data_IF_846508044042
#
_entry.id   IF_846508044042
#
_cell.length_a   1.000
_cell.length_b   1.000
_cell.length_c   1.000
_cell.angle_alpha   90.00
_cell.angle_beta   90.00
_cell.angle_gamma   90.00
#
_symmetry.space_group_name_H-M   'P 1'
#
loop_
_entity.id
_entity.type
_entity.pdbx_description
1 polymer ?
#
# COMPACT_ATOMS: atom_id res chain seq x y z
N UNK A 1 -21.79 24.30 9.97
CA UNK A 1 -21.51 22.97 9.16
C UNK A 1 -19.67 22.72 9.97
N UNK A 2 -19.28 21.85 10.24
CA UNK A 2 -18.00 21.98 11.38
C UNK A 2 -16.89 21.12 10.50
N UNK A 3 -15.66 21.95 9.85
CA UNK A 3 -15.15 21.57 9.38
C UNK A 3 -13.81 20.54 9.58
N UNK A 4 -13.76 19.58 8.77
CA UNK A 4 -12.74 18.53 9.49
C UNK A 4 -11.49 18.25 8.27
N UNK A 5 -10.04 17.78 8.68
CA UNK A 5 -8.92 18.08 7.69
C UNK A 5 -8.69 16.53 8.09
N UNK A 6 -8.10 15.61 6.90
CA UNK A 6 -7.23 14.37 7.14
C UNK A 6 -5.86 14.43 6.69
N UNK A 7 -5.01 13.98 7.67
CA UNK A 7 -3.66 13.62 6.82
C UNK A 7 -3.30 12.25 6.90
N UNK A 8 -2.96 11.70 5.95
CA UNK A 8 -2.34 10.01 5.90
C UNK A 8 -0.99 9.83 5.73
N UNK A 9 -0.38 9.21 6.27
CA UNK A 9 0.69 8.44 6.73
C UNK A 9 0.38 6.79 5.99
N UNK A 10 1.47 6.41 5.73
CA UNK A 10 1.91 5.01 5.40
C UNK A 10 1.25 4.66 3.98
N UNK A 11 0.76 3.47 4.29
CA UNK A 11 0.22 2.20 3.14
C UNK A 11 -0.66 2.69 2.24
N UNK A 12 -1.05 1.77 1.60
CA UNK A 12 -2.37 2.07 0.59
C UNK A 12 -3.35 1.42 1.67
N UNK A 13 -3.11 0.40 2.60
CA UNK A 13 -4.41 0.05 3.70
C UNK A 13 -5.03 1.50 4.35
N UNK A 14 -3.86 2.35 4.88
CA UNK A 14 -4.13 3.37 5.45
C UNK A 14 -4.67 4.35 4.65
N UNK A 15 -4.52 4.56 2.97
CA UNK A 15 -5.09 5.59 2.40
C UNK A 15 -6.51 4.99 2.24
N UNK A 16 -7.12 4.05 1.92
CA UNK A 16 -8.48 3.30 1.99
C UNK A 16 -9.16 3.29 3.32
N UNK A 17 -8.41 3.09 4.71
CA UNK A 17 -9.07 3.40 5.84
C UNK A 17 -9.39 5.14 5.86
N UNK A 18 -8.91 5.89 5.74
CA UNK A 18 -8.75 7.77 5.43
C UNK A 18 -10.10 7.95 4.35
N UNK A 19 -9.83 7.21 3.25
CA UNK A 19 -11.24 7.72 2.21
C UNK A 19 -12.56 7.19 3.19
N UNK A 20 -12.34 6.11 3.63
CA UNK A 20 -13.23 5.40 4.32
C UNK A 20 -14.01 6.42 5.52
N UNK A 21 -12.98 6.75 6.30
CA UNK A 21 -13.22 7.72 7.72
C UNK A 21 -13.69 9.33 7.03
N UNK A 22 -13.51 9.86 5.72
CA UNK A 22 -13.79 10.59 4.71
C UNK A 22 -15.30 10.50 4.77
N UNK A 23 -15.80 9.68 4.22
CA UNK A 23 -16.82 9.17 3.56
C UNK A 23 -17.72 8.92 5.04
N UNK A 24 -17.51 8.25 5.59
CA UNK A 24 -18.51 8.65 7.42
C UNK A 24 -18.85 10.38 7.56
N UNK A 25 -17.60 10.98 7.94
CA UNK A 25 -17.88 12.42 8.33
C UNK A 25 -18.65 13.08 7.10
N UNK A 26 -18.52 12.89 6.17
CA UNK A 26 -19.35 13.27 5.07
C UNK A 26 -20.52 13.46 5.04
N UNK A 27 -21.03 11.56 5.26
CA UNK A 27 -22.41 11.57 5.07
C UNK A 27 -22.78 11.92 7.01
N UNK A 28 -22.36 12.40 8.04
CA UNK A 28 -22.55 12.69 9.32
C UNK A 28 -22.66 14.59 9.16
N UNK A 29 -22.60 15.20 7.65
CA UNK A 29 -22.64 16.44 7.56
C UNK A 29 -21.43 17.38 7.93
N UNK A 30 -20.55 16.71 7.39
CA UNK A 30 -19.29 17.32 7.55
C UNK A 30 -18.53 18.05 6.58
N UNK A 31 -17.78 19.10 6.65
CA UNK A 31 -17.28 19.68 5.31
C UNK A 31 -16.10 19.07 5.55
N UNK A 32 -15.13 18.09 4.48
CA UNK A 32 -13.78 17.79 4.42
C UNK A 32 -13.24 18.80 3.50
N UNK A 33 -12.58 19.27 4.45
CA UNK A 33 -11.16 20.56 3.90
C UNK A 33 -9.87 19.79 3.82
N UNK A 34 -8.88 20.53 2.81
CA UNK A 34 -7.18 20.73 2.60
C UNK A 34 -7.08 19.96 4.49
N UNK A 35 -5.79 19.44 4.32
CA UNK A 35 -5.35 19.49 5.40
C UNK A 35 -4.35 20.89 5.98
N UNK A 36 -4.07 21.59 4.94
CA UNK A 36 -3.43 23.15 5.03
C UNK A 36 -4.36 24.07 5.51
N UNK A 37 -5.36 23.67 5.27
CA UNK A 37 -6.82 24.86 5.31
C UNK A 37 -7.34 24.62 7.51
N UNK A 38 -7.71 25.56 7.69
CA UNK A 38 -8.65 25.68 9.12
C UNK A 38 -9.26 25.24 9.35
N UNK A 39 -8.98 24.29 9.88
CA UNK A 39 -10.24 23.07 10.54
C UNK A 39 -11.03 23.30 11.75
N UNK A 40 -11.62 22.55 12.19
CA UNK A 40 -12.42 22.56 13.64
C UNK A 40 -12.09 21.07 13.83
N UNK A 41 -11.47 19.78 13.16
CA UNK A 41 -11.32 18.26 13.45
C UNK A 41 -10.05 18.42 12.98
N UNK A 42 -8.90 18.02 13.28
CA UNK A 42 -8.15 17.24 12.84
C UNK A 42 -7.83 15.80 12.80
N UNK A 43 -7.83 14.85 12.02
CA UNK A 43 -7.47 13.38 12.10
C UNK A 43 -5.88 13.15 11.31
N UNK A 44 -5.24 12.63 12.37
CA UNK A 44 -4.14 11.92 11.36
C UNK A 44 -3.91 10.69 11.72
N UNK A 45 -3.88 10.26 10.25
CA UNK A 45 -3.78 8.25 10.59
C UNK A 45 -2.26 8.21 10.14
N UNK A 46 -1.66 7.41 10.94
CA UNK A 46 -0.37 7.00 11.30
C UNK A 46 0.20 6.04 10.83
N UNK A 47 2.06 6.25 10.46
CA UNK A 47 2.78 4.89 10.11
C UNK A 47 3.81 4.97 11.14
N UNK A 48 3.73 3.04 11.53
CA UNK A 48 4.85 3.12 12.60
C UNK A 48 6.07 1.93 11.74
N UNK A 49 6.09 2.09 10.06
CA UNK A 49 6.99 0.82 9.72
C UNK A 49 8.22 1.48 9.72
N UNK A 50 8.55 2.67 9.82
CA UNK A 50 9.86 2.97 9.94
C UNK A 50 10.09 4.57 11.01
N UNK A 51 11.25 4.60 11.18
CA UNK A 51 11.31 5.54 11.90
C UNK A 51 11.14 7.22 11.16
N UNK A 52 11.30 6.66 10.11
CA UNK A 52 11.03 8.39 9.93
C UNK A 52 9.71 8.81 9.18
N UNK A 53 8.91 7.11 9.60
CA UNK A 53 7.48 7.67 9.40
C UNK A 53 6.91 7.81 10.66
N UNK A 54 7.13 7.31 11.74
CA UNK A 54 7.46 7.83 13.04
C UNK A 54 6.79 9.28 13.33
N UNK A 55 8.54 9.73 12.96
CA UNK A 55 8.83 10.90 13.39
C UNK A 55 8.27 12.17 11.92
N UNK A 56 7.66 11.41 11.17
CA UNK A 56 6.73 12.29 10.36
C UNK A 56 5.63 12.42 10.62
N UNK A 57 4.91 11.53 11.36
CA UNK A 57 3.47 11.22 11.90
C UNK A 57 3.38 12.37 13.29
N UNK A 58 4.83 11.99 14.12
CA UNK A 58 4.47 13.45 15.44
C UNK A 58 4.58 14.51 14.63
N UNK A 59 5.67 14.76 13.84
CA UNK A 59 5.18 16.45 12.83
C UNK A 59 4.53 16.47 12.40
N UNK A 60 3.50 16.04 11.32
CA UNK A 60 2.43 16.23 11.13
C UNK A 60 0.79 16.33 12.47
N UNK A 61 1.44 15.69 13.29
CA UNK A 61 0.48 15.94 14.69
C UNK A 61 0.64 17.54 14.96
N UNK A 62 1.94 17.80 15.69
CA UNK A 62 2.45 19.24 16.05
C UNK A 62 2.06 20.25 14.75
N UNK A 63 1.95 19.87 13.77
CA UNK A 63 1.21 21.17 12.41
C UNK A 63 0.28 21.38 12.80
N UNK A 64 -0.87 20.01 12.86
CA UNK A 64 -1.97 20.42 12.98
C UNK A 64 -2.89 21.48 14.17
N UNK A 65 -1.82 20.77 15.69
CA UNK A 65 -2.38 21.83 16.93
C UNK A 65 -1.74 23.04 16.30
N UNK A 66 -0.38 23.29 15.84
CA UNK A 66 0.03 24.82 15.43
C UNK A 66 -1.21 25.74 15.20
N UNK A 67 -1.65 24.83 13.77
CA UNK A 67 -2.50 25.59 13.02
C UNK A 67 -3.88 26.00 13.59
N UNK A 68 -4.29 25.14 14.25
CA UNK A 68 -5.66 25.60 15.00
C UNK A 68 -5.68 25.40 16.29
N UNK A 69 -5.10 25.60 17.11
CA UNK A 69 -4.79 25.45 18.66
C UNK A 69 -6.22 24.94 19.45
N UNK A 70 -7.10 25.32 19.14
CA UNK A 70 -8.53 25.20 19.56
C UNK A 70 -9.06 23.94 18.69
N UNK A 71 -8.61 23.68 17.81
CA UNK A 71 -8.89 22.34 16.88
C UNK A 71 -9.19 20.91 17.97
N UNK A 72 -10.01 20.05 17.76
CA UNK A 72 -10.53 19.09 18.10
C UNK A 72 -9.03 17.86 17.35
N UNK A 73 -8.22 17.39 17.68
CA UNK A 73 -6.95 16.78 17.23
C UNK A 73 -7.28 15.04 17.60
N UNK A 74 -7.14 14.40 16.59
CA UNK A 74 -7.54 12.61 16.54
C UNK A 74 -6.09 12.05 16.00
N UNK A 75 -5.65 11.29 16.87
CA UNK A 75 -4.71 10.45 16.05
C UNK A 75 -5.32 9.02 16.13
N UNK A 76 -5.24 8.30 14.82
CA UNK A 76 -5.30 7.01 14.19
C UNK A 76 -4.25 6.26 14.02
N UNK A 77 -4.57 5.07 13.77
CA UNK A 77 -3.52 4.29 12.57
C UNK A 77 -2.19 3.48 13.59
N UNK A 78 -1.55 2.87 13.07
CA UNK A 78 -0.25 1.77 13.22
C UNK A 78 0.40 2.53 14.80
N UNK A 79 0.15 3.85 14.87
CA UNK A 79 1.36 4.38 15.85
C UNK A 79 1.06 4.50 17.08
N UNK A 80 -0.68 4.93 17.45
CA UNK A 80 -1.13 4.71 18.62
C UNK A 80 -1.52 3.34 18.95
N UNK A 81 -1.70 2.61 17.95
CA UNK A 81 -2.45 0.98 18.16
C UNK A 81 -0.78 0.11 18.95
N UNK A 82 0.58 0.72 18.51
CA UNK A 82 1.49 0.29 19.43
C UNK A 82 2.37 1.42 20.45
N UNK A 83 1.64 2.10 20.20
CA UNK A 83 2.85 3.23 21.04
C UNK A 83 1.64 4.47 21.89
N UNK A 84 0.42 3.79 22.19
CA UNK A 84 -0.55 4.59 22.52
C UNK A 84 0.02 5.62 23.95
N UNK A 85 0.80 5.18 24.70
CA UNK A 85 1.19 5.90 25.80
C UNK A 85 2.35 6.82 25.39
N UNK A 86 2.74 7.06 24.69
CA UNK A 86 3.85 8.07 23.86
C UNK A 86 2.66 8.91 22.74
N UNK A 87 2.23 8.59 22.08
CA UNK A 87 0.83 9.31 21.56
C UNK A 87 0.22 10.54 22.45
N UNK A 88 -0.20 10.03 23.69
CA UNK A 88 -0.79 10.52 25.03
C UNK A 88 -0.02 11.83 25.31
N UNK A 89 1.37 12.07 25.37
CA UNK A 89 2.23 12.83 25.69
C UNK A 89 2.56 14.13 24.45
N UNK A 90 2.25 13.71 23.38
CA UNK A 90 1.93 14.79 22.18
C UNK A 90 1.32 15.87 22.54
N UNK A 91 1.54 17.31 22.95
CA UNK A 91 0.64 18.13 23.64
C UNK A 91 -0.55 18.11 22.33
N UNK A 92 -1.50 18.52 22.62
CA UNK A 92 -2.95 19.03 22.24
C UNK A 92 -3.65 17.71 21.27
N UNK A 93 -2.91 16.58 21.81
CA UNK A 93 -4.06 15.67 21.36
C UNK A 93 -4.79 15.01 22.12
N UNK A 94 -6.58 15.15 21.30
CA UNK A 94 -7.79 15.18 22.28
C UNK A 94 -7.93 13.10 22.93
N UNK A 95 -7.90 13.24 21.31
CA UNK A 95 -8.06 11.66 20.87
C UNK A 95 -7.26 10.19 20.15
N UNK A 96 -7.51 9.17 21.06
CA UNK A 96 -6.12 8.51 20.14
C UNK A 96 -7.29 6.91 20.07
N UNK A 97 -7.18 6.99 18.46
CA UNK A 97 -7.88 5.46 17.98
C UNK A 97 -7.30 4.60 17.20
N UNK A 98 -6.97 3.19 17.62
CA UNK A 98 -6.57 2.45 17.21
C UNK A 98 -6.88 2.01 15.64
N UNK A 99 -6.49 0.84 15.07
CA UNK A 99 -6.44 -0.01 14.21
C UNK A 99 -8.15 -0.76 13.94
N UNK A 100 -8.72 0.03 14.77
CA UNK A 100 -10.33 -0.75 15.03
C UNK A 100 -11.11 0.83 15.30
N UNK A 101 -12.78 0.41 15.12
CA UNK A 101 -13.44 1.00 15.49
C UNK A 101 -13.36 2.24 14.91
N UNK A 102 -13.01 2.01 13.18
CA UNK A 102 -13.30 3.53 12.40
C UNK A 102 -14.22 3.47 11.87
N UNK A 103 -15.30 2.66 12.15
CA UNK A 103 -16.70 2.50 11.53
C UNK A 103 -17.61 3.62 12.87
N UNK A 104 -16.95 4.02 13.68
CA UNK A 104 -17.49 4.40 14.88
C UNK A 104 -17.08 5.94 14.87
N UNK A 105 -16.04 6.13 14.24
CA UNK A 105 -14.57 6.98 14.33
C UNK A 105 -16.00 8.47 14.72
N UNK A 106 -17.05 9.05 14.17
CA UNK A 106 -17.48 10.09 14.37
C UNK A 106 -18.27 10.00 15.82
N UNK A 107 -19.01 9.19 16.09
CA UNK A 107 -19.33 9.11 17.45
C UNK A 107 -18.55 9.04 18.86
N UNK A 108 -17.49 8.17 18.18
CA UNK A 108 -16.49 8.47 19.44
C UNK A 108 -15.56 10.00 19.40
N UNK A 109 -15.55 11.04 18.28
CA UNK A 109 -15.01 12.41 18.45
C UNK A 109 -16.00 13.05 18.58
N UNK A 110 -17.46 12.67 18.75
CA UNK A 110 -18.77 14.05 19.21
C UNK A 110 -18.67 13.70 21.15
N UNK A 111 -18.23 12.18 21.08
CA UNK A 111 -18.59 11.96 22.67
C UNK A 111 -17.58 12.51 23.38
N UNK A 112 -15.69 12.20 22.87
CA UNK A 112 -15.47 12.54 23.26
C UNK A 112 -14.70 14.33 23.33
N UNK A 113 -14.97 14.97 22.63
CA UNK A 113 -15.08 16.98 22.08
C UNK A 113 -16.78 17.28 23.19
N UNK A 114 -17.96 16.11 23.55
CA UNK A 114 -18.68 16.66 24.69
C UNK A 114 -18.15 16.48 26.14
N UNK A 115 -17.36 15.99 25.96
CA UNK A 115 -16.68 15.39 27.53
C UNK A 115 -15.41 16.72 27.66
N UNK A 116 -15.05 17.45 26.80
CA UNK A 116 -13.96 18.76 27.70
C UNK A 116 -12.71 18.20 28.40
N UNK A 117 -12.30 16.99 28.53
CA UNK A 117 -11.35 16.53 28.94
C UNK A 117 -10.13 17.15 28.70
N UNK A 118 -9.57 17.63 29.67
CA UNK A 118 -7.96 17.89 29.82
C UNK A 118 -6.98 17.00 29.03
N UNK A 119 -6.99 15.66 29.89
CA UNK A 119 -6.56 14.39 29.22
C UNK A 119 -6.67 13.74 28.03
N UNK A 120 -5.77 13.33 26.78
CA UNK A 120 -5.88 12.67 25.26
C UNK A 120 -7.04 11.66 26.06
N UNK A 121 -7.95 11.39 25.34
CA UNK A 121 -8.80 10.29 25.58
C UNK A 121 -8.13 8.89 24.53
N UNK A 122 -7.99 7.99 25.68
CA UNK A 122 -7.70 6.88 24.86
C UNK A 122 -8.94 5.75 24.53
N UNK A 123 -8.99 5.62 22.96
CA UNK A 123 -9.91 4.55 22.71
C UNK A 123 -9.41 3.90 21.87
N UNK A 124 -7.89 2.89 21.97
CA UNK A 124 -7.29 2.04 21.44
C UNK A 124 -7.65 0.55 22.16
N UNK A 125 -8.20 -0.08 21.61
CA UNK A 125 -8.92 -1.70 21.30
C UNK A 125 -7.75 -2.30 21.00
N UNK A 126 -7.39 -3.50 22.09
CA UNK A 126 -6.36 -4.53 21.81
C UNK A 126 -7.08 -5.83 20.79
N UNK A 127 -6.47 -5.82 19.71
CA UNK A 127 -6.71 -6.81 19.01
C UNK A 127 -6.28 -7.72 19.32
N UNK A 128 -7.45 -9.20 19.17
CA UNK A 128 -7.03 -10.67 19.35
C UNK A 128 -7.69 -11.28 18.04
N UNK A 129 -8.06 -12.63 18.02
CA UNK A 129 -8.44 -13.32 17.50
C UNK A 129 -9.63 -13.48 16.73
N UNK A 130 -10.37 -12.80 18.11
CA UNK A 130 -11.82 -12.47 18.06
C UNK A 130 -12.25 -11.47 17.14
N UNK A 131 -11.72 -10.44 16.86
CA UNK A 131 -11.49 -9.29 16.61
C UNK A 131 -11.85 -9.14 14.60
N UNK A 132 -13.14 -9.03 14.58
CA UNK A 132 -13.48 -9.28 13.30
C UNK A 132 -13.12 -8.17 12.53
N UNK A 133 -13.57 -8.44 11.03
CA UNK A 133 -13.01 -7.74 10.20
C UNK A 133 -14.12 -6.28 9.63
N UNK A 134 -13.74 -5.54 9.93
CA UNK A 134 -13.84 -4.24 10.42
C UNK A 134 -14.58 -3.77 8.18
N UNK A 135 -15.70 -3.84 7.81
CA UNK A 135 -16.37 -3.65 6.25
C UNK A 135 -16.64 -2.38 6.54
N UNK A 136 -15.73 -1.35 5.93
CA UNK A 136 -15.64 -0.11 5.59
C UNK A 136 -16.01 0.07 4.31
N UNK A 137 -16.53 0.78 3.60
CA UNK A 137 -17.03 1.09 2.40
C UNK A 137 -15.93 1.53 1.87
N UNK A 138 -15.49 1.60 0.51
CA UNK A 138 -14.63 2.14 0.46
C UNK A 138 -13.83 3.30 0.10
N UNK A 139 -15.63 4.39 0.03
CA UNK A 139 -15.07 5.96 0.05
C UNK A 139 -15.22 6.25 -1.22
N UNK A 140 -15.89 7.00 -1.47
CA UNK A 140 -16.01 8.10 -3.16
C UNK A 140 -15.06 8.71 -2.70
N UNK A 141 -13.78 8.91 -3.38
CA UNK A 141 -12.64 9.87 -3.58
C UNK A 141 -12.91 10.46 -5.09
N UNK A 142 -14.06 11.18 -5.02
CA UNK A 142 -14.06 11.95 -6.80
C UNK A 142 -12.71 11.91 -7.42
N UNK A 143 -11.67 12.63 -6.89
CA UNK A 143 -10.59 13.01 -7.55
C UNK A 143 -9.80 11.69 -7.73
N UNK A 144 -10.49 10.72 -7.57
CA UNK A 144 -8.82 9.39 -7.76
C UNK A 144 -9.73 8.62 -9.01
N UNK A 145 -9.14 8.13 -9.95
CA UNK A 145 -8.97 7.24 -11.18
C UNK A 145 -9.79 6.01 -11.12
N UNK A 146 -8.86 5.37 -9.43
CA UNK A 146 -8.47 4.38 -8.71
C UNK A 146 -8.89 4.25 -7.91
N UNK A 147 -9.76 3.18 -7.40
CA UNK A 147 -10.31 2.68 -5.90
C UNK A 147 -9.33 1.29 -5.01
N UNK A 148 -9.30 2.33 -3.79
CA UNK A 148 -8.18 0.76 -2.90
C UNK A 148 -9.71 0.45 -2.71
N UNK A 149 -9.76 -0.96 -2.30
CA UNK A 149 -10.60 -1.68 -2.08
C UNK A 149 -9.69 -2.66 -0.73
N UNK A 150 -9.97 -2.76 0.57
CA UNK A 150 -9.38 -3.17 1.41
C UNK A 150 -10.55 -4.56 1.48
N UNK A 151 -9.50 -5.85 1.30
CA UNK A 151 -10.39 -7.03 1.96
C UNK A 151 -9.92 -7.74 2.90
N UNK A 152 -8.37 -7.57 3.48
CA UNK A 152 -7.44 -8.32 4.64
C UNK A 152 -6.79 -6.98 5.01
N UNK A 153 -7.14 -7.74 6.43
CA UNK A 153 -6.54 -7.01 7.59
C UNK A 153 -5.26 -7.94 8.16
N UNK A 154 -4.41 -7.55 8.97
CA UNK A 154 -3.58 -8.13 9.83
C UNK A 154 -2.43 -9.35 9.19
N UNK A 155 -1.65 -9.68 9.98
CA UNK A 155 -0.43 -10.41 9.72
C UNK A 155 0.45 -11.70 10.74
N UNK A 156 -0.21 -12.94 10.25
CA UNK A 156 0.40 -13.83 11.38
C UNK A 156 2.00 -14.31 10.61
N UNK A 157 2.56 -13.45 10.05
CA UNK A 157 3.73 -14.35 9.58
C UNK A 157 5.11 -13.81 10.36
N UNK A 158 4.79 -12.67 11.62
CA UNK A 158 5.89 -12.52 12.28
C UNK A 158 7.29 -12.61 12.05
N UNK A 159 7.81 -11.56 10.98
CA UNK A 159 9.20 -11.38 10.27
C UNK A 159 9.93 -10.40 11.13
N UNK A 160 10.97 -10.94 11.38
CA UNK A 160 12.02 -10.59 12.75
C UNK A 160 12.09 -8.72 12.88
N UNK A 161 11.83 -8.41 11.52
CA UNK A 161 12.14 -6.70 11.64
C UNK A 161 10.71 -6.21 11.62
N UNK A 162 9.40 -7.04 11.51
CA UNK A 162 8.31 -6.38 11.22
C UNK A 162 7.38 -5.82 12.70
N UNK A 163 6.98 -4.97 12.78
CA UNK A 163 6.21 -4.23 14.18
C UNK A 163 4.42 -4.61 13.41
N UNK A 164 4.11 -4.61 12.31
CA UNK A 164 3.02 -4.70 11.45
C UNK A 164 1.80 -5.72 12.41
N UNK A 165 2.05 -7.15 12.51
CA UNK A 165 1.24 -8.30 13.67
C UNK A 165 0.55 -7.41 14.69
N UNK A 166 1.57 -6.66 15.61
CA UNK A 166 1.58 -5.93 16.69
C UNK A 166 0.30 -4.67 16.76
N UNK A 167 0.60 -4.24 15.47
CA UNK A 167 0.17 -2.73 14.84
C UNK A 167 -1.57 -3.42 14.19
N UNK A 168 -1.60 -4.81 13.06
CA UNK A 168 -2.45 -4.89 12.49
C UNK A 168 -3.41 -5.72 13.22
N UNK A 169 -2.58 -6.77 13.57
CA UNK A 169 -3.52 -8.06 14.71
C UNK A 169 -3.20 -9.14 13.72
N UNK A 170 -3.95 -10.08 14.31
CA UNK A 170 -4.41 -11.12 13.30
C UNK A 170 -4.80 -11.26 12.30
N UNK A 171 -5.13 -12.75 11.04
CA UNK A 171 -5.41 -11.88 10.09
C UNK A 171 -6.57 -12.30 9.97
N UNK A 172 -7.72 -11.34 9.34
CA UNK A 172 -8.95 -11.02 9.15
C UNK A 172 -9.47 -10.70 7.84
N UNK A 173 -10.55 -11.23 7.15
CA UNK A 173 -10.79 -10.87 5.86
C UNK A 173 -12.25 -10.59 5.68
N UNK A 174 -12.32 -9.34 4.57
CA UNK A 174 -13.89 -9.23 4.05
C UNK A 174 -14.91 -10.32 3.50
N UNK A 175 -16.28 -9.97 3.89
CA UNK A 175 -16.51 -11.35 2.99
C UNK A 175 -16.81 -11.16 1.36
N UNK A 176 -17.02 -12.48 0.84
CA UNK A 176 -17.29 -12.31 -0.61
C UNK A 176 -18.20 -11.18 -1.26
N UNK A 177 -19.83 -11.50 -0.50
CA UNK A 177 -20.17 -10.65 -0.80
C UNK A 177 -20.46 -9.37 -0.18
N UNK A 178 -19.41 -8.91 0.34
CA UNK A 178 -19.05 -7.40 0.32
C UNK A 178 -18.07 -7.02 -0.23
N UNK A 179 -17.25 -8.16 -0.65
CA UNK A 179 -16.26 -7.47 -1.70
C UNK A 179 -17.41 -7.18 -3.41
N UNK A 180 -18.29 -8.10 -3.70
CA UNK A 180 -19.09 -8.08 -4.72
C UNK A 180 -19.74 -6.73 -4.72
N UNK A 181 -20.43 -6.53 -3.64
CA UNK A 181 -21.32 -5.29 -3.27
C UNK A 181 -20.23 -3.79 -3.44
N UNK A 182 -19.29 -3.50 -2.51
CA UNK A 182 -18.26 -2.76 -2.81
C UNK A 182 -17.66 -2.26 -4.18
N UNK A 183 -17.13 -3.68 -5.08
CA UNK A 183 -16.85 -3.61 -6.39
C UNK A 183 -18.14 -2.88 -7.33
N UNK A 184 -19.05 -3.41 -6.97
CA UNK A 184 -20.54 -2.63 -7.69
C UNK A 184 -20.59 -1.34 -7.24
N UNK A 185 -20.74 -1.00 -6.40
CA UNK A 185 -20.65 0.25 -5.86
C UNK A 185 -19.39 1.18 -6.58
N UNK A 186 -18.44 0.85 -6.78
CA UNK A 186 -17.29 1.73 -7.20
C UNK A 186 -17.18 1.43 -8.64
N UNK A 187 -17.82 0.87 -9.50
CA UNK A 187 -18.12 0.62 -10.97
C UNK A 187 -18.93 1.61 -11.09
N UNK A 188 -20.27 1.80 -10.66
CA UNK A 188 -21.36 2.54 -10.49
C UNK A 188 -20.78 4.08 -10.66
N UNK A 189 -20.26 4.24 -9.33
CA UNK A 189 -19.62 5.43 -9.33
C UNK A 189 -18.32 5.75 -10.26
N UNK A 190 -18.13 5.17 -11.68
CA UNK A 190 -17.05 5.24 -12.35
C UNK A 190 -15.86 4.56 -12.56
N UNK A 191 -15.51 4.25 -11.58
CA UNK A 191 -13.89 4.00 -11.35
C UNK A 191 -13.68 2.89 -12.16
N UNK A 192 -12.39 2.94 -13.23
CA UNK A 192 -11.99 1.81 -14.51
C UNK A 192 -11.05 1.23 -13.78
N UNK A 193 -10.36 1.37 -12.68
CA UNK A 193 -9.65 0.08 -12.04
C UNK A 193 -9.62 0.12 -10.57
N UNK A 194 -9.78 -1.27 -10.08
CA UNK A 194 -10.04 -1.48 -8.13
C UNK A 194 -8.93 -2.41 -8.15
N UNK A 195 -7.83 -2.11 -6.48
CA UNK A 195 -6.99 -2.37 -6.16
C UNK A 195 -7.33 -3.12 -5.05
N UNK A 196 -7.29 -4.57 -4.95
CA UNK A 196 -7.22 -5.13 -4.37
C UNK A 196 -6.12 -5.21 -2.96
N UNK A 197 -6.43 -4.35 -2.06
CA UNK A 197 -5.51 -4.14 -1.06
C UNK A 197 -5.32 -5.33 0.51
N UNK A 198 -4.81 -5.59 0.85
CA UNK A 198 -4.39 -6.03 2.61
C UNK A 198 -2.88 -6.05 2.92
N UNK A 199 -2.83 -6.12 3.98
CA UNK A 199 -1.68 -6.16 4.88
C UNK A 199 -0.51 -7.35 4.47
N UNK A 200 -1.58 -8.21 4.52
CA UNK A 200 -1.16 -9.25 4.10
C UNK A 200 -1.70 -10.45 3.05
N UNK A 201 -2.07 -9.69 1.65
CA UNK A 201 -3.40 -10.35 0.86
C UNK A 201 -3.08 -11.33 0.49
N UNK A 202 -1.94 -12.28 0.26
CA UNK A 202 -2.17 -13.70 0.10
C UNK A 202 -2.84 -14.37 0.95
N UNK A 203 -3.00 -13.87 2.19
CA UNK A 203 -3.47 -14.77 3.17
C UNK A 203 -5.09 -14.47 3.28
N UNK A 204 -5.59 -13.96 2.43
CA UNK A 204 -7.26 -13.90 2.48
C UNK A 204 -8.03 -14.84 2.40
N UNK A 205 -8.92 -15.21 3.70
CA UNK A 205 -9.51 -16.46 3.96
C UNK A 205 -8.72 -17.40 4.14
N UNK A 206 -7.61 -17.48 5.16
CA UNK A 206 -6.93 -18.36 6.07
C UNK A 206 -7.46 -18.67 7.03
N UNK A 207 -8.11 -17.76 7.98
CA UNK A 207 -8.45 -17.59 8.94
C UNK A 207 -9.56 -18.43 9.01
N UNK A 208 -10.13 -18.86 8.00
CA UNK A 208 -11.92 -19.44 8.08
C UNK A 208 -10.93 -21.02 7.36
N UNK A 209 -10.08 -21.91 8.25
CA UNK A 209 -9.27 -23.30 7.66
C UNK A 209 -9.54 -23.39 6.36
N UNK A 210 -8.79 -22.70 5.47
CA UNK A 210 -8.55 -22.76 3.84
C UNK A 210 -9.42 -23.17 3.33
N UNK A 211 -10.66 -22.46 3.54
CA UNK A 211 -12.74 -22.27 2.71
C UNK A 211 -12.21 -21.74 2.07
N UNK A 212 -11.30 -20.61 2.52
CA UNK A 212 -11.56 -19.30 1.49
C UNK A 212 -10.33 -18.94 1.10
N UNK A 213 -9.69 -18.28 0.11
CA UNK A 213 -8.66 -17.85 -0.92
C UNK A 213 -9.01 -16.53 -1.39
N UNK A 214 -7.67 -16.01 -1.87
CA UNK A 214 -7.24 -15.15 -2.34
C UNK A 214 -7.62 -15.32 -3.84
N UNK A 215 -7.59 -16.38 -4.48
CA UNK A 215 -8.81 -16.15 -5.60
C UNK A 215 -9.96 -16.37 -5.45
N UNK A 216 -10.61 -16.61 -4.61
CA UNK A 216 -11.81 -16.80 -4.53
C UNK A 216 -12.74 -15.30 -4.33
N UNK A 217 -11.66 -14.35 -3.94
CA UNK A 217 -11.83 -12.86 -3.64
C UNK A 217 -11.73 -12.00 -5.31
N UNK A 218 -11.02 -12.91 -5.99
CA UNK A 218 -10.64 -12.28 -7.27
C UNK A 218 -11.49 -12.62 -7.96
N UNK A 219 -11.89 -13.87 -7.90
CA UNK A 219 -13.15 -14.32 -8.83
C UNK A 219 -14.37 -13.57 -8.18
N UNK A 220 -14.88 -13.61 -7.26
CA UNK A 220 -15.96 -12.58 -6.79
C UNK A 220 -15.35 -11.46 -7.90
N UNK A 221 -14.53 -10.39 -7.41
CA UNK A 221 -14.54 -9.31 -7.76
C UNK A 221 -14.63 -9.09 -9.25
N UNK A 222 -14.26 -9.96 -10.03
CA UNK A 222 -14.25 -10.07 -11.50
C UNK A 222 -15.63 -10.67 -11.89
N UNK A 223 -16.47 -11.36 -11.33
CA UNK A 223 -18.08 -11.52 -11.79
C UNK A 223 -18.79 -10.32 -11.52
N UNK A 224 -18.63 -9.42 -10.56
CA UNK A 224 -19.02 -7.81 -11.04
C UNK A 224 -19.06 -7.64 -12.52
N UNK A 225 -20.27 -7.10 -13.14
CA UNK A 225 -20.41 -6.78 -14.70
C UNK A 225 -20.02 -4.85 -14.67
N UNK A 226 -19.12 -4.70 -15.69
CA UNK A 226 -18.76 -3.28 -15.66
C UNK A 226 -16.99 -3.14 -14.91
N UNK A 227 -16.65 -3.86 -14.50
CA UNK A 227 -15.11 -3.87 -13.84
C UNK A 227 -14.55 -4.14 -15.31
N UNK A 228 -13.45 -2.85 -14.93
CA UNK A 228 -12.70 -3.04 -17.05
C UNK A 228 -11.16 -3.51 -16.09
N UNK A 229 -11.07 -3.07 -14.98
CA UNK A 229 -9.26 -3.55 -14.33
C UNK A 229 -9.45 -4.05 -12.86
N UNK A 230 -9.03 -4.76 -12.53
CA UNK A 230 -8.93 -5.72 -11.37
C UNK A 230 -7.32 -5.51 -11.01
N UNK A 231 -6.97 -5.20 -10.21
CA UNK A 231 -5.17 -4.92 -9.75
C UNK A 231 -5.38 -5.79 -8.22
N UNK A 232 -3.98 -6.07 -8.24
CA UNK A 232 -3.39 -6.61 -6.64
C UNK A 232 -2.91 -5.90 -5.88
N UNK A 233 -2.48 -6.24 -5.00
CA UNK A 233 -1.96 -5.27 -4.08
C UNK A 233 -0.50 -6.31 -3.73
N UNK A 234 0.37 -6.23 -2.85
CA UNK A 234 1.35 -6.42 -2.19
C UNK A 234 0.92 -8.19 -2.07
N UNK A 235 1.78 -8.97 -2.85
CA UNK A 235 1.37 -10.92 -2.28
C UNK A 235 3.17 -11.10 -1.93
N UNK A 236 3.20 -12.22 -1.06
CA UNK A 236 4.22 -12.93 -0.93
C UNK A 236 4.53 -14.26 -2.22
N UNK A 237 5.62 -14.05 -2.21
CA UNK A 237 5.85 -15.34 -3.32
C UNK A 237 5.21 -16.74 -3.19
N UNK A 238 5.07 -17.17 -2.02
CA UNK A 238 4.84 -18.44 -1.42
C UNK A 238 2.97 -18.45 -1.55
N UNK A 239 2.49 -17.50 -2.30
CA UNK A 239 1.52 -17.54 -1.96
C UNK A 239 0.50 -17.11 -3.34
N UNK A 240 1.28 -17.39 -4.59
CA UNK A 240 1.14 -16.77 -5.60
C UNK A 240 0.45 -18.55 -6.25
N UNK A 241 -0.73 -18.09 -6.11
CA UNK A 241 -1.04 -19.80 -7.21
C UNK A 241 -1.04 -19.74 -8.10
N UNK A 242 -0.81 -21.35 -8.90
CA UNK A 242 -1.33 -21.59 -10.04
C UNK A 242 -2.36 -21.12 -11.34
N UNK A 243 -3.43 -21.47 -10.31
CA UNK A 243 -4.83 -20.77 -10.82
C UNK A 243 -5.14 -19.40 -10.51
N UNK A 244 -4.46 -18.69 -10.08
CA UNK A 244 -4.42 -17.05 -10.26
C UNK A 244 -3.79 -16.63 -11.06
N UNK A 245 -2.39 -17.47 -11.46
CA UNK A 245 -1.08 -17.58 -12.99
C UNK A 245 -2.46 -17.73 -14.12
N UNK A 246 -3.57 -18.68 -14.17
CA UNK A 246 -3.76 -19.23 -15.33
C UNK A 246 -5.38 -17.94 -15.27
N UNK A 247 -5.65 -17.79 -14.49
CA UNK A 247 -6.73 -16.42 -14.36
C UNK A 247 -6.02 -15.20 -15.12
N UNK A 248 -5.25 -14.82 -14.42
CA UNK A 248 -4.39 -13.37 -15.15
C UNK A 248 -3.67 -13.88 -16.67
N UNK A 249 -3.58 -14.84 -17.00
CA UNK A 249 -3.22 -15.23 -18.39
C UNK A 249 -4.61 -14.74 -19.30
N UNK A 250 -5.80 -15.90 -18.85
CA UNK A 250 -7.08 -15.51 -19.27
C UNK A 250 -7.98 -14.50 -19.38
N UNK A 251 -8.31 -13.69 -18.14
CA UNK A 251 -8.86 -12.46 -18.37
C UNK A 251 -8.10 -11.37 -17.86
N UNK A 252 -7.48 -10.44 -19.13
CA UNK A 252 -7.14 -9.45 -19.37
C UNK A 252 -7.79 -7.98 -18.85
N UNK A 253 -9.15 -8.18 -17.70
CA UNK A 253 -9.06 -7.26 -16.81
C UNK A 253 -8.06 -7.62 -15.49
N UNK A 254 -7.85 -8.68 -15.64
CA UNK A 254 -6.66 -8.74 -14.33
C UNK A 254 -5.42 -8.52 -15.06
N UNK A 255 -4.89 -6.82 -13.80
CA UNK A 255 -3.77 -6.36 -14.39
C UNK A 255 -2.32 -7.12 -14.32
N UNK A 256 -1.52 -7.16 -15.42
CA UNK A 256 -0.61 -7.96 -15.34
C UNK A 256 0.72 -7.14 -14.72
N UNK A 257 0.38 -7.19 -13.76
CA UNK A 257 1.68 -6.57 -12.31
C UNK A 257 1.64 -7.51 -11.13
N UNK A 258 2.65 -8.12 -10.25
CA UNK A 258 2.84 -8.30 -9.39
C UNK A 258 3.57 -7.52 -8.42
N UNK A 259 3.55 -7.44 -7.16
CA UNK A 259 4.50 -7.19 -6.24
C UNK A 259 4.54 -8.00 -5.16
N UNK A 260 5.82 -8.48 -5.37
CA UNK A 260 6.66 -9.45 -4.83
C UNK A 260 7.88 -9.59 -3.49
N UNK A 261 7.48 -9.18 -2.39
CA UNK A 261 8.98 -8.35 -1.69
C UNK A 261 9.65 -9.72 -1.58
N UNK A 262 10.87 -9.62 -2.32
CA UNK A 262 11.57 -10.33 -1.81
C UNK A 262 12.59 -9.89 -0.66
N UNK A 263 12.64 -8.80 -0.04
CA UNK A 263 13.63 -8.44 1.03
C UNK A 263 14.96 -8.54 1.10
N UNK A 264 15.46 -9.80 0.58
CA UNK A 264 17.44 -10.02 0.80
C UNK A 264 17.38 -11.24 -0.57
N UNK A 265 18.39 -10.98 -1.49
CA UNK A 265 18.51 -11.65 -2.20
C UNK A 265 19.89 -12.81 -1.99
N UNK A 266 19.92 -13.41 -0.79
CA UNK A 266 20.69 -14.39 0.20
C UNK A 266 20.04 -14.99 1.35
N UNK A 267 20.19 -16.08 1.05
CA UNK A 267 19.75 -17.46 2.32
C UNK A 267 19.51 -17.14 3.12
N UNK A 268 20.85 -17.05 3.64
CA UNK A 268 21.12 -16.81 5.11
C UNK A 268 20.73 -15.24 5.81
N UNK A 269 20.24 -14.89 5.22
CA UNK A 269 19.60 -13.15 5.58
C UNK A 269 18.29 -13.13 5.16
N UNK A 270 17.50 -14.03 4.08
CA UNK A 270 16.15 -14.68 4.24
C UNK A 270 15.77 -15.32 5.83
N UNK A 271 16.60 -16.00 5.64
CA UNK A 271 16.57 -17.16 7.38
C UNK A 271 16.63 -16.28 8.87
N UNK A 272 17.48 -15.11 8.83
CA UNK A 272 17.55 -14.22 9.48
C UNK A 272 16.13 -13.01 9.78
N UNK A 273 16.19 -13.31 8.84
CA UNK A 273 14.15 -12.45 8.68
C UNK A 273 13.21 -13.37 8.89
N UNK A 274 13.56 -14.31 8.95
CA UNK A 274 12.75 -15.47 9.44
C UNK A 274 11.17 -15.23 8.35
N UNK A 275 11.89 -15.58 6.58
CA UNK A 275 11.16 -15.55 5.72
C UNK A 275 10.70 -16.90 5.20
N UNK A 276 9.47 -17.29 4.44
CA UNK A 276 9.05 -19.41 4.59
C UNK A 276 9.83 -19.08 2.87
N UNK A 277 10.43 -18.68 2.07
CA UNK A 277 11.07 -19.01 0.81
C UNK A 277 12.74 -18.83 1.07
N UNK A 278 13.24 -18.96 -0.09
CA UNK A 278 14.98 -19.25 -0.50
C UNK A 278 14.78 -18.52 -1.70
N UNK A 279 15.95 -18.18 -2.49
CA UNK A 279 16.39 -17.55 -3.28
C UNK A 279 15.73 -18.76 -4.57
N UNK A 280 16.17 -20.12 -4.72
CA UNK A 280 15.47 -20.85 -5.61
C UNK A 280 13.98 -21.06 -5.59
N UNK A 281 13.48 -21.05 -4.59
CA UNK A 281 11.89 -21.23 -5.30
C UNK A 281 11.87 -19.89 -5.15
N UNK A 282 11.97 -18.89 -5.32
CA UNK A 282 11.23 -17.34 -5.65
C UNK A 282 12.01 -17.29 -7.32
N UNK A 283 13.25 -17.76 -8.02
CA UNK A 283 13.18 -17.82 -9.38
C UNK A 283 12.41 -18.87 -10.27
N UNK A 284 12.29 -20.03 -9.47
CA UNK A 284 10.94 -20.76 -9.91
C UNK A 284 9.65 -19.96 -10.00
N UNK A 285 9.61 -19.20 -9.43
CA UNK A 285 8.34 -18.46 -9.50
C UNK A 285 8.16 -17.46 -10.72
N UNK A 286 8.92 -16.56 -10.65
CA UNK A 286 9.33 -15.80 -11.24
C UNK A 286 9.74 -16.48 -13.01
N UNK A 287 9.84 -17.60 -13.05
CA UNK A 287 10.50 -18.49 -14.43
C UNK A 287 8.85 -18.88 -14.77
N UNK A 288 8.17 -19.20 -14.11
CA UNK A 288 6.87 -19.45 -14.21
C UNK A 288 5.76 -18.41 -14.82
N UNK A 289 5.79 -17.51 -14.14
CA UNK A 289 5.18 -16.31 -14.17
C UNK A 289 5.36 -15.50 -15.79
N UNK A 290 6.50 -15.05 -16.07
CA UNK A 290 7.12 -14.81 -16.90
C UNK A 290 6.91 -15.69 -18.62
N UNK A 291 7.11 -17.00 -18.36
CA UNK A 291 6.13 -17.91 -19.23
C UNK A 291 5.17 -17.71 -19.43
N UNK A 292 4.30 -17.88 -18.00
CA UNK A 292 2.62 -17.63 -18.69
C UNK A 292 2.52 -16.15 -19.34
N UNK A 293 2.57 -14.62 -19.05
CA UNK A 293 2.51 -13.98 -18.92
C UNK A 293 3.62 -13.13 -19.31
N UNK A 294 4.44 -12.67 -20.77
CA UNK A 294 5.72 -12.49 -21.45
C UNK A 294 5.95 -10.79 -20.54
N UNK A 295 4.87 -10.07 -21.05
CA UNK A 295 4.47 -8.90 -20.42
C UNK A 295 4.66 -8.09 -19.20
N UNK A 296 4.46 -9.23 -17.89
CA UNK A 296 4.06 -9.13 -16.68
C UNK A 296 5.53 -7.86 -15.85
N UNK A 297 4.49 -7.19 -15.28
CA UNK A 297 5.79 -6.10 -14.74
C UNK A 297 6.06 -6.58 -13.10
N UNK A 298 6.85 -6.97 -13.08
CA UNK A 298 7.41 -7.85 -11.30
C UNK A 298 8.07 -6.57 -10.41
N UNK A 299 7.40 -6.06 -9.55
CA UNK A 299 7.83 -5.45 -8.94
C UNK A 299 8.35 -6.18 -7.26
N UNK A 300 9.59 -5.22 -6.56
CA UNK A 300 9.97 -6.45 -5.34
C UNK A 300 9.84 -5.01 -3.99
N UNK A 301 9.84 -5.28 -3.17
CA UNK A 301 10.89 -4.55 -1.69
C UNK A 301 12.06 -5.29 -1.54
N UNK A 302 13.01 -4.16 -0.87
CA UNK A 302 14.68 -4.75 -0.32
C UNK A 302 14.79 -4.07 0.52
N UNK A 303 15.64 -4.63 1.53
CA UNK A 303 16.17 -4.20 2.95
C UNK A 303 17.01 -4.08 2.89
N UNK A 304 17.84 -3.29 2.66
CA UNK A 304 19.97 -3.01 2.58
C UNK A 304 20.53 -2.31 4.25
N UNK A 305 20.88 -3.50 4.80
CA UNK A 305 21.76 -3.49 5.86
C UNK A 305 21.18 -4.54 7.53
N UNK A 306 20.18 -5.69 6.85
CA UNK A 306 19.55 -5.81 8.04
C UNK A 306 20.64 -6.25 8.96
N UNK A 307 20.34 -7.12 10.24
CA UNK A 307 21.23 -7.13 11.04
C UNK A 307 22.31 -8.37 11.37
N UNK A 308 23.40 -8.47 10.86
CA UNK A 308 24.22 -9.33 10.62
C UNK A 308 24.44 -9.13 9.18
N UNK A 309 23.98 -8.52 8.29
CA UNK A 309 24.23 -8.56 6.70
C UNK A 309 25.94 -8.20 6.24
N UNK A 310 26.42 -9.54 6.01
CA UNK A 310 27.85 -8.94 5.55
C UNK A 310 28.13 -8.30 3.98
N UNK A 311 29.38 -8.03 3.32
CA UNK A 311 29.20 -7.39 2.34
C UNK A 311 29.07 -8.45 1.12
N UNK A 312 29.39 -9.82 1.75
CA UNK A 312 29.16 -11.08 0.57
C UNK A 312 28.02 -11.76 0.56
N UNK A 313 26.89 -11.54 1.50
CA UNK A 313 25.45 -11.50 1.16
C UNK A 313 24.78 -10.20 0.95
N UNK A 314 25.63 -9.22 0.84
CA UNK A 314 24.81 -7.68 0.23
C UNK A 314 25.06 -8.53 -1.53
N UNK A 315 26.51 -8.46 -1.52
CA UNK A 315 26.55 -8.95 -3.06
C UNK A 315 25.84 -10.13 -3.78
N UNK A 316 26.12 -11.07 -3.25
CA UNK A 316 24.79 -12.46 -3.05
C UNK A 316 23.31 -11.47 -3.39
N UNK A 317 23.12 -10.19 -3.08
CA UNK A 317 21.87 -9.75 -2.71
C UNK A 317 21.26 -8.93 -4.19
N UNK A 318 22.71 -7.97 -4.44
CA UNK A 318 23.11 -7.56 -5.75
C UNK A 318 22.77 -8.42 -6.90
N UNK A 319 23.38 -9.09 -7.02
CA UNK A 319 23.99 -10.51 -8.18
C UNK A 319 22.38 -11.03 -8.22
N UNK A 320 21.53 -11.14 -7.13
CA UNK A 320 20.06 -12.37 -7.69
C UNK A 320 19.16 -11.45 -8.00
N UNK A 321 19.28 -9.66 -7.21
CA UNK A 321 17.99 -8.85 -8.20
C UNK A 321 18.11 -8.51 -9.30
N UNK A 322 20.18 -8.29 -9.60
CA UNK A 322 20.25 -8.02 -10.98
C UNK A 322 19.48 -9.42 -11.91
N UNK A 323 19.96 -10.89 -11.64
CA UNK A 323 19.12 -11.89 -11.96
C UNK A 323 17.64 -12.10 -12.21
N UNK A 324 17.33 -11.42 -11.36
CA UNK A 324 16.02 -11.65 -11.25
C UNK A 324 15.29 -10.73 -12.47
N UNK A 325 15.92 -9.24 -12.43
CA UNK A 325 15.42 -8.73 -13.46
C UNK A 325 14.03 -7.61 -13.11
N UNK A 326 13.98 -7.31 -12.41
CA UNK A 326 12.46 -6.62 -11.74
C UNK A 326 12.40 -5.13 -12.46
N UNK A 327 11.20 -4.84 -12.70
CA UNK A 327 10.31 -3.79 -13.33
C UNK A 327 10.54 -3.21 -12.79
N UNK A 328 10.58 -2.72 -11.11
CA UNK A 328 11.17 -1.76 -10.10
C UNK A 328 11.37 -2.27 -8.39
N UNK A 329 12.48 -1.54 -7.97
CA UNK A 329 12.42 -2.23 -6.37
C UNK A 329 12.56 -0.95 -5.67
N UNK A 330 11.88 -1.55 -4.50
CA UNK A 330 11.55 -0.09 -3.67
C UNK A 330 12.73 -0.56 -2.67
N UNK A 331 13.71 0.11 -2.43
CA UNK A 331 14.65 0.13 -1.94
C UNK A 331 14.90 0.80 -0.17
N UNK A 332 14.64 -0.05 1.07
CA UNK A 332 14.50 0.47 2.29
C UNK A 332 15.70 -0.24 2.88
N UNK A 333 16.29 1.55 3.92
CA UNK A 333 17.65 0.80 4.80
C UNK A 333 16.94 0.20 5.63
N UNK A 334 17.23 -0.75 6.46
CA UNK A 334 17.36 -1.37 7.61
C UNK A 334 16.70 -0.24 8.72
N UNK A 335 15.41 -0.64 9.16
CA UNK A 335 14.63 0.40 10.33
C UNK A 335 14.76 -0.03 11.74
N UNK A 336 15.56 0.03 12.33
CA UNK A 336 14.96 -0.62 13.72
C UNK A 336 13.60 -0.36 14.41
N UNK A 337 13.18 -1.49 14.55
CA UNK A 337 11.49 -1.16 15.35
C UNK A 337 11.82 -1.29 16.83
N UNK A 338 11.46 -0.89 17.85
CA UNK A 338 10.90 -1.15 19.11
C UNK A 338 10.13 -2.47 19.15
N UNK A 339 10.46 -3.36 19.89
CA UNK A 339 9.81 -4.84 20.10
C UNK A 339 9.85 -5.98 19.25
N UNK A 340 10.57 -5.53 18.10
CA UNK A 340 11.32 -6.61 17.04
C UNK A 340 11.91 -7.57 17.42
N UNK A 341 11.89 -8.88 16.99
CA UNK A 341 13.47 -9.40 17.28
C UNK A 341 14.74 -8.96 16.43
N UNK A 342 14.39 -8.40 15.67
CA UNK A 342 15.69 -7.74 14.82
C UNK A 342 16.07 -6.45 15.29
N UNK A 343 15.42 -5.59 16.37
CA UNK A 343 15.77 -5.02 17.39
C UNK A 343 16.94 -5.08 18.22
N UNK A 344 17.34 -6.45 18.53
CA UNK A 344 17.79 -7.07 19.90
C UNK A 344 18.84 -7.69 19.13
N UNK A 345 19.26 -7.90 17.70
CA UNK A 345 19.86 -8.99 17.35
C UNK A 345 21.30 -8.04 16.94
N UNK A 346 22.22 -8.65 17.06
CA UNK A 346 24.18 -8.62 17.36
C UNK A 346 24.02 -7.84 15.74
N UNK A 347 24.85 -7.32 16.01
CA UNK A 347 25.92 -6.68 14.56
C UNK A 347 25.17 -5.74 13.25
N UNK A 348 24.57 -5.15 14.36
CA UNK A 348 23.90 -3.47 14.01
C UNK A 348 24.37 -3.06 12.59
N UNK A 349 24.09 -2.95 11.64
CA UNK A 349 24.59 -2.57 10.26
C UNK A 349 24.73 -0.46 10.33
N UNK A 350 26.33 -0.37 10.49
CA UNK A 350 25.76 1.47 10.34
C UNK A 350 25.29 2.33 9.34
N UNK A 351 24.95 3.46 9.46
CA UNK A 351 24.01 4.11 9.09
C UNK A 351 24.80 4.62 7.47
N UNK A 352 25.49 4.40 7.32
CA UNK A 352 26.60 4.76 5.91
C UNK A 352 27.11 3.92 5.56
N UNK A 353 27.01 2.70 5.71
CA UNK A 353 27.00 1.25 4.88
C UNK A 353 25.60 0.76 4.76
N UNK A 354 23.91 1.26 5.62
CA UNK A 354 23.16 1.20 4.70
C UNK A 354 22.99 1.92 3.31
N UNK A 355 23.26 3.65 3.45
CA UNK A 355 22.89 4.47 2.62
C UNK A 355 24.11 3.83 1.48
N UNK A 356 25.10 3.69 1.55
CA UNK A 356 25.79 3.13 0.66
C UNK A 356 25.08 1.60 -0.42
N UNK A 357 24.63 1.18 0.85
CA UNK A 357 23.94 -0.47 -0.58
C UNK A 357 22.80 0.13 -0.74
N UNK A 358 22.10 0.94 -0.10
CA UNK A 358 21.17 1.55 -0.83
C UNK A 358 21.32 2.26 -2.50
N UNK A 359 22.08 2.88 -2.41
CA UNK A 359 22.31 3.55 -3.73
C UNK A 359 23.01 2.55 -4.70
N UNK A 360 23.99 1.37 -4.21
CA UNK A 360 24.09 0.63 -5.02
C UNK A 360 22.36 -0.34 -5.34
N UNK A 361 21.95 -0.87 -4.98
CA UNK A 361 20.63 -1.41 -5.34
C UNK A 361 19.59 -0.59 -5.82
N UNK A 362 19.56 1.04 -6.01
CA UNK A 362 19.01 2.08 -6.54
C UNK A 362 20.00 2.11 -7.96
N UNK A 363 20.90 2.36 -8.24
CA UNK A 363 21.35 2.11 -9.25
C UNK A 363 21.29 0.97 -10.69
N UNK A 364 20.93 -0.23 -9.66
CA UNK A 364 20.67 -1.65 -10.42
C UNK A 364 19.60 -1.27 -10.75
N UNK A 365 17.96 -0.71 -9.78
CA UNK A 365 16.97 -0.46 -10.19
C UNK A 365 16.42 0.34 -11.45
N UNK A 366 17.49 1.72 -11.76
CA UNK A 366 17.33 2.36 -12.88
C UNK A 366 17.99 1.67 -13.97
N UNK A 367 18.73 1.09 -13.98
CA UNK A 367 19.32 -0.04 -15.07
C UNK A 367 17.95 -0.86 -15.65
N UNK A 368 17.70 -1.99 -14.79
CA UNK A 368 16.51 -2.51 -14.61
C UNK A 368 15.44 -1.98 -15.33
N UNK A 369 14.71 -0.70 -14.89
CA UNK A 369 13.36 -0.16 -14.92
C UNK A 369 13.41 0.67 -16.44
N UNK A 370 14.68 1.03 -16.77
CA UNK A 370 15.19 1.45 -17.95
C UNK A 370 15.20 0.03 -19.29
N UNK A 371 15.40 -0.69 -19.34
CA UNK A 371 15.73 -1.61 -19.60
C UNK A 371 14.29 -2.63 -19.86
N UNK A 372 13.42 -2.62 -19.01
CA UNK A 372 11.84 -2.94 -18.91
C UNK A 372 11.17 -2.11 -19.39
N UNK A 373 11.06 -0.65 -19.94
CA UNK A 373 10.60 0.31 -20.45
C UNK A 373 11.04 0.27 -21.98
N UNK A 374 12.18 0.00 -22.15
CA UNK A 374 12.53 0.18 -23.75
C UNK A 374 11.81 -1.11 -24.64
N UNK A 375 11.32 -2.17 -23.77
CA UNK A 375 10.90 -3.41 -24.08
C UNK A 375 9.63 -2.98 -25.28
N UNK A 376 8.65 -1.46 -24.33
CA UNK A 376 7.62 -1.79 -24.90
C UNK A 376 6.97 -0.68 -26.08
N UNK A 377 8.62 0.04 -26.19
CA UNK A 377 8.59 0.79 -27.37
C UNK A 377 8.45 0.67 -28.97
N UNK A 378 7.04 1.65 -29.45
CA UNK A 378 7.01 1.23 -30.27
C UNK A 378 5.53 -0.03 -30.25
N UNK A 379 5.26 -0.53 -29.33
CA UNK A 379 3.96 -1.13 -28.94
C UNK A 379 2.67 -0.27 -28.81
N UNK A 380 1.80 -0.64 -28.88
CA UNK A 380 0.21 -0.33 -29.07
C UNK A 380 -0.54 -0.90 -27.91
N UNK A 381 -0.61 -0.19 -26.78
CA UNK A 381 -1.27 -0.33 -25.18
C UNK A 381 -2.41 0.32 -24.49
N UNK A 382 -3.00 -0.03 -23.35
CA UNK A 382 -4.15 0.80 -22.89
C UNK A 382 -3.71 1.04 -21.92
N UNK A 383 -4.16 2.79 -21.63
CA UNK A 383 -3.32 3.55 -20.60
C UNK A 383 -4.97 3.86 -19.80
N UNK A 384 -4.95 4.36 -18.55
CA UNK A 384 -5.83 4.34 -18.05
C UNK A 384 -5.49 5.76 -17.67
N UNK A 385 -5.95 6.76 -17.88
CA UNK A 385 -5.36 8.52 -17.70
C UNK A 385 -5.75 8.57 -16.30
N UNK A 386 -4.90 9.52 -15.41
CA UNK A 386 -5.18 9.67 -14.19
C UNK A 386 -4.59 10.64 -13.50
N UNK A 387 -4.37 11.86 -14.71
CA UNK A 387 -3.75 13.48 -14.01
C UNK A 387 -3.48 14.55 -14.97
N UNK A 388 -3.62 15.48 -15.28
CA UNK A 388 -3.09 16.42 -15.91
C UNK A 388 -1.38 16.82 -15.50
N UNK A 389 -0.59 16.75 -16.42
CA UNK A 389 0.77 16.84 -15.91
C UNK A 389 1.22 18.17 -16.49
N UNK A 390 2.50 18.76 -16.66
CA UNK A 390 3.14 20.03 -17.01
C UNK A 390 2.99 19.53 -19.04
N UNK A 391 3.02 21.06 -19.14
CA UNK A 391 3.64 21.08 -20.54
C UNK A 391 2.06 20.66 -21.65
N UNK A 392 1.26 20.64 -21.48
CA UNK A 392 -0.27 19.88 -21.81
C UNK A 392 0.29 18.34 -22.13
N UNK A 393 0.87 17.96 -21.15
CA UNK A 393 0.60 16.59 -20.99
C UNK A 393 -0.09 15.72 -20.14
N UNK A 394 -0.57 14.72 -20.56
CA UNK A 394 -1.53 13.60 -19.27
C UNK A 394 -0.89 12.33 -18.80
N UNK A 395 -0.74 12.24 -17.71
CA UNK A 395 -0.08 11.06 -16.94
C UNK A 395 -1.18 9.87 -16.87
N UNK A 396 -0.99 8.30 -17.41
CA UNK A 396 -1.82 7.51 -16.87
C UNK A 396 -1.06 6.14 -17.00
N UNK A 397 -1.67 5.20 -16.26
CA UNK A 397 -0.44 4.23 -16.29
C UNK A 397 -1.85 2.63 -17.12
N UNK A 398 -0.93 1.77 -17.77
CA UNK A 398 -0.82 0.74 -18.39
C UNK A 398 -1.49 -0.58 -17.10
N UNK A 399 -1.93 -1.54 -17.91
CA UNK A 399 -2.18 -3.16 -16.97
C UNK A 399 -0.98 -3.51 -16.45
N UNK A 400 0.24 -3.19 -17.02
CA UNK A 400 1.68 -3.77 -16.28
C UNK A 400 2.47 -2.66 -15.42
N UNK A 401 1.95 -1.12 -15.34
CA UNK A 401 2.32 -0.77 -14.44
C UNK A 401 2.82 0.65 -14.94
N UNK A 402 3.04 0.81 -16.09
CA UNK A 402 4.07 1.52 -17.27
C UNK A 402 3.47 3.00 -17.33
N UNK A 403 4.17 4.22 -16.21
CA UNK A 403 3.68 5.37 -16.68
C UNK A 403 4.01 5.85 -17.91
N UNK A 404 3.04 6.57 -18.30
CA UNK A 404 3.03 7.14 -19.83
C UNK A 404 2.29 8.11 -19.91
N UNK A 405 3.05 8.98 -20.28
CA UNK A 405 2.71 10.35 -20.11
C UNK A 405 2.08 10.54 -22.00
N UNK A 406 1.25 11.41 -22.39
CA UNK A 406 0.58 11.71 -23.57
C UNK A 406 0.38 13.06 -23.95
N UNK A 407 0.66 14.06 -25.00
CA UNK A 407 0.30 15.25 -25.28
C UNK A 407 -1.30 15.37 -25.47
N UNK A 408 -2.29 15.83 -24.62
CA UNK A 408 -3.31 16.09 -25.32
C UNK A 408 -4.10 17.25 -25.21
N UNK A 409 -4.99 17.79 -26.05
CA UNK A 409 -6.04 18.85 -25.10
C UNK A 409 -7.25 18.36 -25.01
N UNK A 410 -8.04 16.90 -25.41
CA UNK A 410 -8.66 16.41 -24.77
C UNK A 410 -8.65 16.02 -23.53
N UNK A 411 -9.72 16.03 -22.49
CA UNK A 411 -10.18 15.53 -21.37
C UNK A 411 -10.17 14.15 -21.20
N UNK A 412 -8.70 13.25 -21.01
CA UNK A 412 -8.63 12.23 -20.36
C UNK A 412 -8.87 11.63 -19.31
N UNK A 413 -8.82 12.54 -18.32
CA UNK A 413 -8.50 11.77 -16.65
C UNK A 413 -9.93 10.54 -16.76
N UNK A 414 -9.56 10.07 -15.82
CA UNK A 414 -10.66 8.36 -15.51
C UNK A 414 -11.16 7.88 -16.50
N UNK A 415 -10.63 7.93 -18.22
CA UNK A 415 -10.66 7.04 -19.40
C UNK A 415 -9.16 6.03 -19.78
N UNK A 416 -9.83 5.29 -20.35
CA UNK A 416 -8.89 4.08 -20.93
C UNK A 416 -8.81 4.35 -22.39
N UNK A 417 -7.91 4.27 -22.86
CA UNK A 417 -7.45 4.78 -23.95
C UNK A 417 -6.38 3.98 -24.99
N UNK A 418 -6.10 3.67 -25.99
CA UNK A 418 -5.59 2.96 -26.93
C UNK A 418 -3.66 4.02 -26.91
N UNK A 419 -2.60 4.17 -26.77
CA UNK A 419 -1.52 4.46 -26.84
C UNK A 419 -0.74 4.02 -27.70
N UNK A 420 0.20 4.46 -28.68
CA UNK A 420 1.34 3.84 -29.16
C UNK A 420 2.33 4.45 -28.57
N UNK A 421 2.90 3.77 -27.91
CA UNK A 421 4.58 4.05 -27.25
C UNK A 421 5.86 4.60 -27.65
N UNK A 422 6.45 5.49 -27.85
CA UNK A 422 7.03 6.16 -29.10
C UNK A 422 8.48 5.79 -28.30
N UNK A 423 8.64 6.65 -27.32
CA UNK A 423 9.66 6.39 -25.75
C UNK A 423 10.20 6.29 -24.73
N UNK A 424 11.03 5.69 -25.08
CA UNK A 424 11.28 5.73 -22.94
C UNK A 424 12.34 6.28 -22.38
N UNK A 425 11.94 7.18 -21.07
CA UNK A 425 12.45 7.98 -20.24
C UNK A 425 13.11 7.29 -19.09
N UNK A 426 14.13 8.07 -18.11
CA UNK A 426 14.33 7.54 -17.03
C UNK A 426 13.76 6.68 -16.36
N UNK A 427 12.02 7.13 -16.57
CA UNK A 427 10.82 6.29 -15.41
C UNK A 427 9.67 6.19 -16.11
N UNK A 428 9.52 6.27 -17.45
CA UNK A 428 8.19 6.64 -17.93
C UNK A 428 8.29 6.80 -18.95
N UNK A 429 7.07 6.48 -19.90
CA UNK A 429 7.08 6.15 -21.85
C UNK A 429 6.25 8.09 -21.97
N UNK A 430 6.58 7.81 -23.58
CA UNK A 430 6.41 8.99 -24.19
C UNK A 430 5.41 7.78 -25.06
N UNK A 431 4.09 8.73 -25.27
CA UNK A 431 3.03 8.12 -25.99
C UNK A 431 2.16 8.98 -27.07
N UNK A 432 1.20 8.10 -27.93
CA UNK A 432 1.10 9.18 -28.75
C UNK A 432 -1.18 8.41 -28.67
N UNK A 433 -1.56 9.00 -28.39
CA UNK A 433 -3.41 8.29 -29.01
C UNK A 433 -3.57 8.08 -30.46
N UNK A 434 -4.14 6.63 -30.39
CA UNK A 434 -4.44 5.96 -31.63
C UNK A 434 -5.97 6.38 -31.20
N UNK A 435 -6.36 6.65 -33.02
CA UNK A 435 -7.56 6.71 -33.53
C UNK A 435 -9.13 5.18 -32.75
#
# INVERSE_FOLDING_TARGET
MKRIAFYTLGCKVNQADTASMEAIFRSHGYTVVGFNCEADIYVINTCVVTNTGQRKSRQMINRAVRRNPTAFVVVTGCYPQTAAEEVKTIPGVDLIIGNQDRADIVRLVEEAAAFQSVDTIDSVRKLSANTEFEELSAGDVSDKTRAFLKIQEGCNQFCTYCIIPFARGPLRSRSLTSIMEEVKKLVVSGYKEIVLIGIHLGCYGKEHDGKLTLFDAVEAALSVEGLQRLRLGSLESVEVEARLLNLMEKDKRLCRQLHLPLQAGCDTTLARMHRPYDTRRFTELLDDIRKRIPDIAITTDIIAGFPGETEEEFASTLVFAENCGFSKMHIFPYSKRKGTPAEKMPNQIPETVKQRRCAQLTELDHKQQQKFLERFVGSAVEVLFEQTAEDGYIEGLTSNYLRVYVRSEAELCGKIRKVRLLKAETNFLIGELLK
#
